data_IF_505775958963
#
_entry.id   IF_505775958963
#
_cell.length_a   1.000
_cell.length_b   1.000
_cell.length_c   1.000
_cell.angle_alpha   90.00
_cell.angle_beta   90.00
_cell.angle_gamma   90.00
#
_symmetry.space_group_name_H-M   'P 1'
#
loop_
_entity.id
_entity.type
_entity.pdbx_description
1 polymer ?
#
# COMPACT_ATOMS: atom_id res chain seq x y z
N UNK A 1 -21.78 5.51 2.99
CA UNK A 1 -20.61 4.86 3.57
C UNK A 1 -19.92 3.65 2.74
N UNK A 2 -20.57 2.59 1.92
CA UNK A 2 -20.46 1.77 1.14
C UNK A 2 -19.39 2.49 0.16
N UNK A 3 -19.54 3.44 -0.81
CA UNK A 3 -19.07 3.83 -1.79
C UNK A 3 -17.49 4.56 -1.40
N UNK A 4 -17.32 4.83 -0.25
CA UNK A 4 -15.64 4.89 0.06
C UNK A 4 -15.12 4.44 0.70
N UNK A 5 -15.38 3.18 1.27
CA UNK A 5 -14.71 1.68 0.94
C UNK A 5 -14.59 1.08 -0.39
N UNK A 6 -15.36 1.19 -1.07
CA UNK A 6 -15.22 0.69 -2.71
C UNK A 6 -14.32 1.18 -3.08
N UNK A 7 -14.12 2.97 -3.12
CA UNK A 7 -13.17 3.59 -3.71
C UNK A 7 -11.67 2.93 -2.91
N UNK A 8 -11.63 2.99 -1.70
CA UNK A 8 -10.42 2.65 -0.89
C UNK A 8 -10.13 1.48 -1.57
N UNK A 9 -10.56 0.55 -1.89
CA UNK A 9 -10.31 -0.87 -2.07
C UNK A 9 -9.83 -0.85 -3.75
N UNK A 10 -10.54 -0.11 -4.44
CA UNK A 10 -10.03 0.20 -5.88
C UNK A 10 -8.44 0.66 -6.15
N UNK A 11 -8.45 1.63 -5.53
CA UNK A 11 -7.06 2.32 -5.01
C UNK A 11 -5.72 1.06 -4.55
N UNK A 12 -6.83 0.06 -3.63
CA UNK A 12 -5.40 -0.75 -3.12
C UNK A 12 -5.02 -2.17 -3.90
N UNK A 13 -6.45 -2.58 -4.75
CA UNK A 13 -6.12 -3.54 -5.58
C UNK A 13 -5.03 -2.82 -6.95
N UNK A 14 -5.04 -1.39 -7.61
CA UNK A 14 -4.52 -1.08 -8.16
C UNK A 14 -3.03 -0.21 -7.45
N UNK A 15 -2.67 -0.39 -6.71
CA UNK A 15 -1.30 -0.42 -5.86
C UNK A 15 -0.86 -1.53 -5.97
N UNK A 16 -1.82 -3.08 -5.32
CA UNK A 16 -0.96 -4.47 -5.33
C UNK A 16 -0.40 -4.72 -6.59
N UNK A 17 -1.38 -4.42 -7.39
CA UNK A 17 -1.01 -4.48 -9.17
C UNK A 17 -0.02 -3.78 -9.78
N UNK A 18 0.08 -2.53 -9.62
CA UNK A 18 1.59 -1.87 -9.95
C UNK A 18 2.75 -1.91 -9.02
N UNK A 19 2.68 -1.92 -7.77
CA UNK A 19 3.63 -2.26 -6.90
C UNK A 19 4.69 -3.81 -7.30
N UNK A 20 3.21 -4.70 -7.95
CA UNK A 20 3.92 -6.40 -8.72
C UNK A 20 4.57 -5.99 -10.14
N UNK A 21 4.09 -4.95 -10.64
CA UNK A 21 4.66 -4.45 -11.95
C UNK A 21 5.89 -3.76 -11.83
N UNK A 22 6.30 -3.15 -10.86
CA UNK A 22 6.80 -2.76 -10.21
C UNK A 22 8.41 -2.76 -9.96
N UNK A 23 7.82 -4.02 -9.61
CA UNK A 23 9.21 -5.09 -8.24
C UNK A 23 9.70 -6.09 -9.55
N UNK A 24 8.78 -6.44 -10.81
CA UNK A 24 9.38 -6.88 -11.73
C UNK A 24 10.25 -5.88 -12.99
N UNK A 25 9.62 -4.54 -13.09
CA UNK A 25 10.35 -3.85 -13.87
C UNK A 25 11.36 -3.49 -13.67
N UNK A 26 11.80 -3.37 -12.19
CA UNK A 26 13.36 -3.32 -11.86
C UNK A 26 14.36 -3.73 -12.27
N UNK A 27 13.77 -4.87 -12.24
CA UNK A 27 14.98 -5.90 -12.76
C UNK A 27 15.08 -6.66 -14.21
N UNK A 28 13.87 -5.84 -14.69
CA UNK A 28 14.05 -5.81 -16.38
C UNK A 28 14.88 -4.95 -17.29
N UNK A 29 15.62 -5.66 -18.34
CA UNK A 29 15.99 -5.05 -19.20
C UNK A 29 14.72 -4.23 -20.19
N UNK A 30 13.90 -4.91 -20.37
CA UNK A 30 12.60 -4.30 -21.32
C UNK A 30 12.36 -3.02 -20.97
N UNK A 31 11.99 -2.39 -19.62
CA UNK A 31 11.53 -1.19 -19.01
C UNK A 31 12.94 -0.68 -19.02
N UNK A 32 12.93 0.97 -19.55
CA UNK A 32 12.88 2.19 -19.37
C UNK A 32 13.17 2.86 -18.02
N UNK A 33 14.15 3.93 -18.03
CA UNK A 33 13.99 4.56 -16.56
C UNK A 33 12.19 5.32 -16.24
N UNK A 34 12.29 6.09 -17.87
CA UNK A 34 10.93 6.80 -17.93
C UNK A 34 10.08 5.65 -17.49
N UNK A 35 9.59 4.53 -17.79
CA UNK A 35 8.56 3.94 -17.65
C UNK A 35 8.09 3.67 -16.09
N UNK A 36 9.74 3.41 -15.66
CA UNK A 36 9.54 2.72 -14.06
C UNK A 36 9.08 4.55 -13.23
N UNK A 37 9.68 5.24 -13.70
CA UNK A 37 9.07 6.83 -12.87
C UNK A 37 6.91 6.90 -13.22
N UNK A 38 6.79 6.51 -14.59
CA UNK A 38 5.50 6.12 -14.60
C UNK A 38 4.68 5.29 -13.55
N UNK A 39 5.69 4.39 -13.47
CA UNK A 39 5.23 3.41 -12.55
C UNK A 39 4.46 3.87 -11.29
N UNK A 40 5.89 4.52 -10.56
CA UNK A 40 6.09 5.16 -9.74
C UNK A 40 5.20 6.32 -9.30
N UNK A 41 4.62 7.46 -10.23
CA UNK A 41 4.05 8.53 -10.39
C UNK A 41 2.61 7.83 -9.86
N UNK A 42 1.82 6.70 -10.41
CA UNK A 42 0.73 6.06 -10.33
C UNK A 42 0.55 5.71 -9.05
N UNK A 43 1.44 4.80 -8.88
CA UNK A 43 1.63 4.29 -7.10
C UNK A 43 1.52 5.31 -6.40
N UNK A 44 2.00 6.43 -6.90
CA UNK A 44 2.16 7.52 -5.75
C UNK A 44 0.58 8.60 -5.68
N UNK A 45 -0.30 8.07 -7.09
CA UNK A 45 -1.23 8.65 -7.04
C UNK A 45 -2.31 7.56 -6.27
N UNK A 46 -2.33 6.52 -6.56
CA UNK A 46 -3.17 5.69 -5.76
C UNK A 46 -2.93 5.80 -4.26
N UNK A 47 -1.95 5.98 -3.51
CA UNK A 47 -1.19 5.85 -2.13
C UNK A 47 -1.93 7.22 -2.15
N UNK A 48 -1.97 8.56 -2.54
CA UNK A 48 -3.09 9.49 -2.12
C UNK A 48 -4.24 9.11 -1.91
N UNK A 49 -4.38 8.51 -2.81
CA UNK A 49 -6.04 8.30 -2.82
C UNK A 49 -6.58 7.54 -1.38
N UNK A 50 -5.69 6.58 -1.46
CA UNK A 50 -5.86 5.99 0.37
C UNK A 50 -5.93 7.12 1.49
N UNK A 51 -5.27 8.49 0.87
CA UNK A 51 -5.25 8.86 2.48
C UNK A 51 -6.39 9.97 2.59
N UNK A 52 -7.18 10.34 1.79
CA UNK A 52 -8.21 10.80 1.27
C UNK A 52 -9.27 10.05 2.37
N UNK A 53 -9.39 8.72 2.58
CA UNK A 53 -9.78 7.99 3.94
C UNK A 53 -9.88 8.64 5.05
N UNK A 54 -8.98 8.88 5.27
CA UNK A 54 -8.46 9.55 6.73
C UNK A 54 -8.58 8.68 8.22
N UNK A 55 -9.22 8.68 9.15
CA UNK A 55 -8.84 7.70 10.02
C UNK A 55 -9.97 6.61 9.94
N UNK A 56 -10.73 6.13 8.81
CA UNK A 56 -11.34 4.75 8.00
C UNK A 56 -10.41 4.29 7.46
N UNK A 57 -9.18 5.11 7.13
CA UNK A 57 -7.75 4.23 6.67
C UNK A 57 -7.07 2.85 7.79
N UNK A 58 -7.38 3.28 9.18
CA UNK A 58 -7.12 2.30 10.26
C UNK A 58 -7.93 0.90 10.10
N UNK A 59 -9.28 1.28 9.57
CA UNK A 59 -10.48 0.51 10.04
C UNK A 59 -10.43 -0.81 8.51
N UNK A 60 -9.85 -0.55 7.37
CA UNK A 60 -9.53 -1.11 6.63
C UNK A 60 -7.68 -1.35 6.45
N UNK A 61 -6.72 -0.60 6.71
CA UNK A 61 -5.29 -1.18 6.43
C UNK A 61 -4.80 -2.19 7.54
N UNK A 62 -5.27 -2.07 8.95
CA UNK A 62 -5.36 -3.26 9.61
C UNK A 62 -5.17 -4.68 9.17
N UNK A 63 -6.51 -4.88 8.62
CA UNK A 63 -6.97 -6.39 7.97
C UNK A 63 -5.52 -6.74 6.61
N UNK A 64 -5.34 -5.46 6.24
CA UNK A 64 -4.61 -5.69 5.15
C UNK A 64 -2.51 -6.22 5.62
N UNK A 65 -2.36 -5.85 6.79
CA UNK A 65 -1.02 -5.84 7.66
C UNK A 65 -1.12 -7.60 8.28
N UNK A 66 -2.32 -8.21 8.07
CA UNK A 66 -2.58 -9.09 9.38
C UNK A 66 -3.03 -10.91 7.66
N UNK A 67 -3.95 -10.24 6.58
CA UNK A 67 -4.30 -11.09 6.00
C UNK A 67 -3.64 -10.62 4.58
N UNK A 68 -3.48 -9.77 4.13
CA UNK A 68 -3.08 -9.13 3.20
C UNK A 68 -1.80 -9.88 2.18
N UNK A 69 -2.10 -9.56 0.83
CA UNK A 69 -0.19 -10.38 0.51
C UNK A 69 0.64 -9.54 0.63
N UNK A 70 1.70 -9.46 -0.05
CA UNK A 70 3.23 -8.83 0.19
C UNK A 70 2.60 -7.23 0.07
N UNK A 71 2.08 -7.15 -1.42
CA UNK A 71 1.80 -5.42 -1.63
C UNK A 71 0.77 -5.16 -0.61
N UNK A 72 -0.71 -5.60 -0.44
CA UNK A 72 -1.53 -5.11 0.19
C UNK A 72 -0.91 -4.47 1.66
N UNK A 73 -0.11 -5.05 2.39
CA UNK A 73 0.33 -5.53 3.49
C UNK A 73 1.39 -3.87 3.59
N UNK A 74 2.12 -3.72 2.49
CA UNK A 74 2.82 -2.56 1.95
C UNK A 74 1.89 -1.42 2.25
N UNK A 75 1.17 -1.08 1.01
CA UNK A 75 0.06 -0.14 0.80
C UNK A 75 -0.75 0.22 2.75
N UNK A 76 -1.15 -1.13 3.11
CA UNK A 76 -1.91 -0.50 4.72
C UNK A 76 -0.52 -0.31 5.57
N UNK A 77 0.62 -0.46 5.43
CA UNK A 77 1.64 0.35 6.27
C UNK A 77 2.06 1.35 6.07
N UNK A 78 1.60 1.79 4.62
CA UNK A 78 2.07 3.26 4.05
C UNK A 78 1.21 3.97 4.47
N UNK A 79 -0.15 3.74 4.71
CA UNK A 79 -0.72 4.72 5.11
C UNK A 79 -1.33 4.82 6.50
N UNK A 80 -0.83 4.05 7.40
CA UNK A 80 -0.79 3.92 8.82
C UNK A 80 0.63 4.75 9.29
N UNK A 81 1.36 4.81 8.66
CA UNK A 81 3.07 5.25 8.60
C UNK A 81 2.70 6.97 8.12
N UNK A 82 1.74 7.45 7.36
CA UNK A 82 1.48 8.67 6.82
C UNK A 82 0.46 9.05 7.48
N UNK A 83 -0.58 8.45 8.08
CA UNK A 83 -1.41 9.37 9.78
C UNK A 83 -0.87 9.23 10.96
N UNK A 84 0.18 8.83 10.62
CA UNK A 84 0.95 8.60 12.48
C UNK A 84 0.23 8.04 13.07
N UNK A 85 -0.34 6.43 13.14
CA UNK A 85 -0.34 5.38 14.18
C UNK A 85 -0.09 3.98 13.37
N UNK A 86 0.78 3.81 13.05
CA UNK A 86 1.37 2.78 12.44
C UNK A 86 2.10 2.06 13.91
N UNK A 87 2.69 2.95 14.93
CA UNK A 87 3.57 1.85 16.39
C UNK A 87 2.44 1.68 16.64
N UNK A 88 1.63 2.15 17.34
CA UNK A 88 0.68 1.60 18.21
C UNK A 88 -0.28 0.58 17.56
N UNK A 89 -0.28 0.40 16.43
CA UNK A 89 -0.98 -0.46 15.61
C UNK A 89 -0.13 -1.62 15.66
N UNK A 90 1.02 -1.47 14.89
CA UNK A 90 1.78 -3.05 15.32
C UNK A 90 1.79 -3.53 16.51
N UNK A 91 2.00 -2.42 17.56
CA UNK A 91 2.04 -3.44 19.11
C UNK A 91 0.55 -4.31 19.28
N UNK A 92 -0.66 -3.91 18.79
CA UNK A 92 -1.74 -4.79 18.45
C UNK A 92 -2.17 -5.81 18.25
N UNK A 93 -1.08 -6.20 17.15
CA UNK A 93 -1.31 -7.45 16.17
C UNK A 93 -0.41 -8.31 16.51
N UNK A 94 -0.45 -9.65 16.27
CA UNK A 94 0.22 -10.73 16.85
C UNK A 94 1.63 -11.03 15.48
N UNK A 95 0.68 -10.73 14.31
CA UNK A 95 1.36 -11.88 13.25
C UNK A 95 0.74 -10.22 11.93
N UNK A 96 2.33 -10.18 11.06
CA UNK A 96 1.71 -9.35 9.76
C UNK A 96 2.72 -10.32 8.60
N UNK A 97 2.38 -9.39 7.48
CA UNK A 97 3.42 -9.79 6.40
C UNK A 97 4.46 -9.12 6.54
N UNK A 98 5.57 -9.36 7.28
CA UNK A 98 6.59 -8.22 7.27
C UNK A 98 7.46 -7.71 6.20
N UNK A 99 7.26 -8.59 5.56
CA UNK A 99 8.18 -7.90 3.55
C UNK A 99 7.86 -6.56 3.67
N UNK A 100 6.04 -6.72 3.37
CA UNK A 100 5.70 -5.41 2.73
C UNK A 100 5.35 -4.08 3.89
N UNK A 101 5.43 -4.89 5.02
CA UNK A 101 5.42 -3.60 5.84
C UNK A 101 6.92 -3.16 6.48
N UNK A 102 8.27 -3.96 6.37
CA UNK A 102 9.42 -3.18 6.18
C UNK A 102 9.63 -2.12 4.84
N UNK A 103 8.52 -3.09 3.66
CA UNK A 103 9.06 -2.51 2.53
C UNK A 103 8.41 -0.66 2.39
N UNK A 104 7.12 -0.68 3.07
CA UNK A 104 6.52 0.67 3.25
C UNK A 104 7.30 1.55 4.63
N UNK A 105 8.81 1.30 4.79
CA UNK A 105 9.10 2.11 6.17
C UNK A 105 10.55 1.94 5.88
N UNK A 106 10.44 1.66 4.51
CA UNK A 106 12.46 1.92 4.30
C UNK A 106 12.56 3.00 3.26
#
# INVERSE_FOLDING_TARGET
MAIILDILTEHLEEIEFLWSQRTEAIRSPDYSVRELLELDDRIDAHLQGLLVGGEHCVEFAVPLLQEGDRFMAFAGAWCLAQIRVFEPILDQINECNLDGVVEALC
#
